data_IF_941123168878
#
_entry.id   IF_941123168878
#
_cell.length_a   1.000
_cell.length_b   1.000
_cell.length_c   1.000
_cell.angle_alpha   90.00
_cell.angle_beta   90.00
_cell.angle_gamma   90.00
#
_symmetry.space_group_name_H-M   'P 1'
#
loop_
_entity.id
_entity.type
_entity.pdbx_description
1 polymer ?
#
# COMPACT_ATOMS: atom_id res chain seq x y z
N UNK A 1 -0.16 0.25 -17.95
CA UNK A 1 -0.24 0.87 -16.88
C UNK A 1 0.56 2.34 -17.25
N UNK A 2 0.13 3.18 -16.51
CA UNK A 2 1.49 4.33 -16.77
C UNK A 2 2.54 4.21 -15.68
N UNK A 3 3.90 4.24 -16.56
CA UNK A 3 5.01 3.97 -15.63
C UNK A 3 5.23 5.84 -14.96
N UNK A 4 5.58 5.12 -13.42
CA UNK A 4 5.53 5.79 -12.53
C UNK A 4 4.29 6.39 -11.38
N UNK A 5 3.24 5.70 -11.82
CA UNK A 5 2.05 6.14 -11.32
C UNK A 5 1.46 4.73 -10.41
N UNK A 6 1.68 4.73 -9.03
CA UNK A 6 1.14 3.52 -8.14
C UNK A 6 -0.43 3.70 -8.62
N UNK A 7 -0.86 2.45 -7.41
CA UNK A 7 -2.31 2.38 -7.29
C UNK A 7 -2.82 1.86 -5.84
N UNK A 8 -3.56 2.78 -5.58
CA UNK A 8 -4.53 2.08 -4.23
C UNK A 8 -5.52 0.89 -4.33
N UNK A 9 -5.25 -0.46 -4.33
CA UNK A 9 -5.52 -1.48 -4.10
C UNK A 9 -6.85 -1.53 -3.59
N UNK A 10 -6.60 -1.02 -2.00
CA UNK A 10 -7.79 -0.97 -0.42
C UNK A 10 -7.49 0.68 -0.27
N UNK A 11 -8.64 0.99 -0.16
CA UNK A 11 -8.51 2.15 0.96
C UNK A 11 -8.29 1.67 2.64
N UNK A 12 -7.75 2.53 3.27
CA UNK A 12 -7.81 2.48 4.80
C UNK A 12 -7.46 4.15 5.11
N UNK A 13 -7.18 3.90 6.72
CA UNK A 13 -7.44 5.09 7.56
C UNK A 13 -6.25 5.07 8.60
N UNK A 14 -6.13 3.65 9.01
CA UNK A 14 -4.56 3.38 10.27
C UNK A 14 -3.17 3.52 9.50
N UNK A 15 -2.64 2.57 8.47
CA UNK A 15 -2.06 2.02 8.64
C UNK A 15 -1.81 2.45 6.29
N UNK A 16 -0.55 2.85 6.09
CA UNK A 16 -0.30 2.35 4.97
C UNK A 16 0.83 1.57 4.87
N UNK A 17 0.19 0.11 3.62
CA UNK A 17 1.31 -0.86 3.50
C UNK A 17 1.43 -0.61 2.32
N UNK A 18 2.94 -0.41 1.47
CA UNK A 18 3.57 -0.27 0.11
C UNK A 18 3.56 -1.57 -0.03
N UNK A 19 3.76 -1.80 -1.20
CA UNK A 19 4.34 -3.67 -2.02
C UNK A 19 4.47 -3.37 -3.31
N UNK A 20 4.88 -4.62 -3.93
CA UNK A 20 5.22 -4.62 -5.64
C UNK A 20 4.99 -6.19 -5.26
N UNK A 21 5.00 -6.67 -6.97
CA UNK A 21 4.73 -8.03 -7.66
C UNK A 21 3.79 -8.80 -6.53
N UNK A 22 4.52 -10.17 -6.01
CA UNK A 22 3.23 -10.86 -5.57
C UNK A 22 3.17 -10.88 -3.92
N UNK A 23 4.06 -9.75 -3.57
CA UNK A 23 3.64 -9.73 -2.48
C UNK A 23 2.52 -8.66 -1.77
N UNK A 24 1.96 -7.91 -3.25
CA UNK A 24 0.51 -7.15 -2.86
C UNK A 24 -0.39 -8.22 -2.75
N UNK A 25 -0.47 -8.89 -3.12
CA UNK A 25 -1.61 -10.30 -3.05
C UNK A 25 -1.81 -10.58 -1.26
N UNK A 26 -0.69 -10.67 -0.16
CA UNK A 26 -0.14 -11.49 0.86
C UNK A 26 -0.63 -9.82 1.96
N UNK A 27 -0.41 -8.63 1.45
CA UNK A 27 -0.62 -7.46 1.75
C UNK A 27 -2.11 -7.28 1.69
N UNK A 28 -3.09 -7.47 0.96
CA UNK A 28 -4.49 -7.80 0.78
C UNK A 28 -5.24 -8.88 1.80
N UNK A 29 -4.35 -10.12 1.68
CA UNK A 29 -5.00 -10.74 2.80
C UNK A 29 -5.07 -10.45 4.17
N UNK A 30 -4.07 -9.79 4.70
CA UNK A 30 -3.23 -9.19 5.55
C UNK A 30 -4.42 -8.49 6.24
N UNK A 31 -4.70 -7.05 5.17
CA UNK A 31 -5.43 -6.02 5.20
C UNK A 31 -7.16 -6.59 5.49
N UNK A 32 -7.73 -7.72 4.94
CA UNK A 32 -8.75 -8.36 5.34
C UNK A 32 -9.02 -9.12 6.28
N UNK A 33 -7.97 -10.00 7.20
CA UNK A 33 -7.94 -10.21 8.34
C UNK A 33 -7.62 -9.36 9.87
N UNK A 34 -6.90 -7.84 9.06
CA UNK A 34 -6.95 -6.98 10.16
C UNK A 34 -8.18 -5.99 10.36
N UNK A 35 -9.26 -6.10 9.04
CA UNK A 35 -10.41 -5.36 9.09
C UNK A 35 -11.25 -5.74 9.79
N UNK A 36 -11.06 -7.36 10.08
CA UNK A 36 -11.94 -7.80 11.69
C UNK A 36 -11.75 -7.53 12.72
N UNK A 37 -10.27 -6.91 13.11
CA UNK A 37 -9.98 -6.67 14.38
C UNK A 37 -10.25 -5.49 14.71
N UNK A 38 -10.79 -4.67 13.42
CA UNK A 38 -11.28 -3.29 13.49
C UNK A 38 -10.13 -2.16 12.72
N UNK A 39 -8.60 -2.72 12.30
CA UNK A 39 -7.72 -1.99 11.78
C UNK A 39 -7.75 -2.12 10.07
N UNK A 40 -8.22 -0.81 9.12
CA UNK A 40 -8.37 -0.25 8.37
C UNK A 40 -6.82 -0.11 7.60
N UNK A 41 -6.46 -1.04 6.54
CA UNK A 41 -5.05 -0.83 5.70
C UNK A 41 -5.23 0.06 4.77
N UNK A 42 -4.48 0.58 4.41
CA UNK A 42 -4.18 1.51 2.99
C UNK A 42 -3.15 0.49 2.12
N UNK A 43 -3.65 -0.11 0.78
CA UNK A 43 -3.19 -1.25 0.36
C UNK A 43 -2.76 -0.72 -0.90
N UNK A 44 -1.26 0.27 -1.33
CA UNK A 44 -0.50 0.45 -2.08
C UNK A 44 0.47 -0.40 -3.20
N UNK A 45 0.07 -0.63 -3.78
CA UNK A 45 0.43 -1.28 -5.26
C UNK A 45 1.41 -0.26 -5.73
N UNK A 46 2.88 -0.47 -5.93
CA UNK A 46 3.70 0.72 -6.24
C UNK A 46 3.63 0.74 -8.02
N UNK A 47 3.59 -0.70 -8.40
CA UNK A 47 3.23 -0.73 -9.99
C UNK A 47 4.86 -0.74 -10.95
N UNK A 48 5.44 0.87 -10.34
CA UNK A 48 6.73 1.23 -10.84
C UNK A 48 8.22 1.61 -9.86
N UNK A 49 8.64 0.93 -9.89
CA UNK A 49 10.16 0.97 -8.60
C UNK A 49 11.02 1.83 -9.09
N UNK A 50 11.15 2.61 -10.43
CA UNK A 50 11.84 3.71 -11.30
C UNK A 50 11.44 4.57 -12.27
N UNK A 51 10.60 5.49 -12.00
CA UNK A 51 10.89 6.71 -11.15
C UNK A 51 9.14 5.98 -10.33
N UNK A 52 9.42 5.97 -9.09
CA UNK A 52 8.55 5.09 -8.17
C UNK A 52 7.24 6.56 -8.07
N UNK A 53 6.21 5.90 -7.47
CA UNK A 53 5.01 7.30 -7.26
C UNK A 53 5.20 7.74 -5.83
N UNK A 54 6.04 8.58 -5.58
CA UNK A 54 6.35 9.15 -4.16
C UNK A 54 4.43 9.90 -3.54
N UNK A 55 4.51 10.62 -4.32
CA UNK A 55 3.42 11.47 -4.07
C UNK A 55 1.97 10.75 -3.63
N UNK A 56 1.83 9.21 -3.84
CA UNK A 56 0.41 8.29 -3.85
C UNK A 56 0.72 7.99 -2.42
N UNK A 57 1.85 7.68 -2.25
CA UNK A 57 2.55 7.21 -0.85
C UNK A 57 2.32 8.34 0.40
N UNK A 58 3.07 9.34 -0.30
CA UNK A 58 3.41 10.91 0.73
C UNK A 58 1.75 11.14 1.34
N UNK A 59 0.86 11.40 0.55
CA UNK A 59 -0.76 11.57 0.20
C UNK A 59 -1.71 10.29 1.62
N UNK A 60 -0.79 9.07 1.12
CA UNK A 60 -1.43 7.88 1.94
C UNK A 60 -1.08 8.04 3.79
N UNK A 61 0.35 8.02 3.27
CA UNK A 61 0.97 8.23 4.96
C UNK A 61 0.71 9.60 5.54
N UNK A 62 0.57 11.35 5.04
CA UNK A 62 -0.27 11.90 5.49
C UNK A 62 -1.73 12.00 6.06
N UNK A 63 -2.26 10.62 5.76
CA UNK A 63 -4.04 10.35 5.79
C UNK A 63 -3.83 9.12 7.35
N UNK A 64 -3.04 8.46 6.98
CA UNK A 64 -2.83 7.09 8.05
C UNK A 64 -1.90 7.41 9.12
N UNK A 65 -0.95 7.98 9.18
CA UNK A 65 0.19 8.63 10.06
C UNK A 65 1.17 7.59 10.49
N UNK A 66 1.16 6.12 9.50
CA UNK A 66 1.70 4.95 9.84
C UNK A 66 2.25 4.51 8.34
N UNK A 67 3.86 4.16 8.23
CA UNK A 67 3.94 2.93 6.65
C UNK A 67 4.62 2.12 7.15
N UNK A 68 4.34 1.19 6.35
CA UNK A 68 5.05 -0.36 6.52
C UNK A 68 4.91 -0.90 4.80
N UNK A 69 6.63 -0.73 4.25
CA UNK A 69 6.63 -1.32 3.53
C UNK A 69 6.97 -3.00 3.37
N UNK A 70 6.78 -3.92 2.20
CA UNK A 70 6.68 -5.38 1.70
C UNK A 70 7.12 -5.71 0.29
N UNK A 71 8.47 -6.25 0.76
CA UNK A 71 9.37 -6.69 -0.83
C UNK A 71 9.21 -8.39 -0.56
N UNK A 72 9.73 -9.09 -1.91
CA UNK A 72 10.29 -9.93 -1.57
C UNK A 72 11.75 -10.52 -1.74
N UNK A 73 12.59 -9.01 -1.49
CA UNK A 73 13.65 -9.40 -1.94
C UNK A 73 14.44 -8.78 -3.63
#
# INVERSE_FOLDING_TARGET
IPIGKAKIERQGTHVTIVAHSRPVGHCLEAATVLSKEGIECEVINLRTIRPMDIETIEASVMKTNHLVTVEGG
#
